data_IF_481027571113
#
_entry.id   IF_481027571113
#
_cell.length_a   1.000
_cell.length_b   1.000
_cell.length_c   1.000
_cell.angle_alpha   90.00
_cell.angle_beta   90.00
_cell.angle_gamma   90.00
#
_symmetry.space_group_name_H-M   'P 1'
#
loop_
_entity.id
_entity.type
_entity.pdbx_description
1 polymer ?
#
# COMPACT_ATOMS: atom_id res chain seq x y z
N UNK A 1 -19.47 12.00 3.39
CA UNK A 1 -19.48 11.77 4.41
C UNK A 1 -18.65 12.41 5.35
N UNK A 2 -17.32 12.75 5.00
CA UNK A 2 -16.38 12.79 5.53
C UNK A 2 -16.76 14.52 5.54
N UNK A 3 -17.59 15.62 6.15
CA UNK A 3 -18.05 16.72 6.08
C UNK A 3 -17.03 17.65 7.65
N UNK A 4 -17.20 19.12 7.43
CA UNK A 4 -16.32 20.00 8.42
C UNK A 4 -15.15 19.57 8.80
N UNK A 5 -13.66 19.21 8.30
CA UNK A 5 -12.82 19.01 8.96
C UNK A 5 -12.53 19.90 9.61
N UNK A 6 -12.03 19.43 10.99
CA UNK A 6 -11.54 20.16 11.73
C UNK A 6 -9.90 20.96 11.64
N UNK A 7 -9.77 22.29 11.75
CA UNK A 7 -8.88 22.75 11.78
C UNK A 7 -7.59 22.80 12.36
N UNK A 8 -6.79 22.53 11.56
CA UNK A 8 -5.24 22.30 12.32
C UNK A 8 -4.34 23.26 11.60
N UNK A 9 -3.04 23.00 12.50
CA UNK A 9 -2.41 23.79 12.00
C UNK A 9 -1.54 23.65 10.90
N UNK A 10 -1.34 24.32 9.89
CA UNK A 10 -1.24 24.07 8.45
C UNK A 10 0.16 23.31 8.48
N UNK A 11 1.33 23.68 9.20
CA UNK A 11 2.67 22.92 9.04
C UNK A 11 2.85 21.68 9.51
N UNK A 12 2.10 21.52 10.91
CA UNK A 12 1.52 20.56 11.13
C UNK A 12 1.31 19.51 10.58
N UNK A 13 0.41 19.76 9.91
CA UNK A 13 -0.56 18.81 8.27
C UNK A 13 0.34 18.57 6.92
N UNK A 14 1.53 20.05 7.18
CA UNK A 14 2.47 19.63 5.65
C UNK A 14 3.53 18.74 6.25
N UNK A 15 3.90 18.79 7.43
CA UNK A 15 4.80 17.71 7.77
C UNK A 15 4.46 16.45 8.44
N UNK A 16 2.97 15.72 8.39
CA UNK A 16 2.60 14.89 8.85
C UNK A 16 2.33 14.19 7.12
N UNK A 17 2.04 14.98 6.47
CA UNK A 17 1.85 14.71 5.11
C UNK A 17 3.04 14.36 3.80
N UNK A 18 4.37 15.27 4.32
CA UNK A 18 5.17 14.90 3.52
C UNK A 18 6.09 13.55 4.15
N UNK A 19 6.14 13.37 5.63
CA UNK A 19 6.69 12.60 6.06
C UNK A 19 6.33 10.98 5.88
N UNK A 20 4.55 11.22 5.43
CA UNK A 20 3.99 9.83 5.10
C UNK A 20 4.47 9.50 3.37
N UNK A 21 4.28 10.80 2.94
CA UNK A 21 5.29 10.82 1.12
C UNK A 21 6.54 10.37 1.41
N UNK A 22 7.32 10.59 2.01
CA UNK A 22 8.72 10.17 2.44
C UNK A 22 8.65 8.59 2.48
N UNK A 23 7.92 8.02 3.76
CA UNK A 23 8.50 6.67 4.19
C UNK A 23 7.78 5.79 2.98
N UNK A 24 6.40 6.21 2.59
CA UNK A 24 5.72 5.33 1.45
C UNK A 24 6.96 5.18 0.21
N UNK A 25 7.48 6.66 -0.45
CA UNK A 25 7.93 6.25 -1.41
C UNK A 25 9.47 5.58 -0.91
N UNK A 26 10.21 5.58 0.43
CA UNK A 26 11.48 4.34 0.68
C UNK A 26 10.56 2.85 0.45
N UNK A 27 9.32 2.56 1.15
CA UNK A 27 8.55 1.21 1.01
C UNK A 27 8.88 1.06 -0.37
N UNK A 28 8.36 1.92 -1.17
CA UNK A 28 8.47 1.30 -2.97
C UNK A 28 9.64 1.17 -3.32
N UNK A 29 10.64 1.94 -3.03
CA UNK A 29 12.16 1.83 -3.63
C UNK A 29 12.58 0.20 -3.01
N UNK A 30 12.22 0.45 -1.63
CA UNK A 30 12.75 -1.10 -1.14
C UNK A 30 11.95 -2.56 -1.56
N UNK A 31 10.87 -2.32 -2.04
CA UNK A 31 9.89 -3.38 -2.43
C UNK A 31 10.13 -3.76 -3.98
N UNK A 32 11.05 -2.54 -4.94
CA UNK A 32 11.30 -2.78 -6.40
C UNK A 32 12.92 -3.06 -5.78
N UNK A 33 14.02 -3.06 -4.58
CA UNK A 33 15.18 -3.28 -4.72
C UNK A 33 14.99 -4.94 -4.28
N UNK A 34 14.12 -5.13 -3.71
CA UNK A 34 14.14 -6.18 -3.03
C UNK A 34 13.32 -7.39 -4.16
N UNK A 35 12.20 -6.87 -4.75
CA UNK A 35 12.06 -7.85 -5.60
C UNK A 35 12.75 -7.79 -6.76
N UNK A 36 13.70 -6.99 -6.84
CA UNK A 36 15.06 -7.57 -8.32
C UNK A 36 15.88 -7.87 -7.66
N UNK A 37 16.39 -8.19 -6.70
CA UNK A 37 17.50 -9.15 -5.42
C UNK A 37 16.88 -10.56 -5.71
N UNK A 38 15.72 -10.92 -5.19
CA UNK A 38 14.73 -12.20 -4.95
C UNK A 38 14.42 -12.54 -6.29
N UNK A 39 14.20 -11.70 -7.44
CA UNK A 39 13.80 -12.51 -8.53
C UNK A 39 12.32 -13.25 -8.30
N UNK A 40 11.71 -12.04 -7.09
CA UNK A 40 9.67 -12.54 -7.06
C UNK A 40 9.32 -10.83 -7.26
N UNK A 41 8.23 -11.34 -7.37
CA UNK A 41 7.45 -9.74 -6.68
C UNK A 41 7.66 -9.48 -5.18
N UNK A 42 6.97 -8.09 -4.57
CA UNK A 42 7.61 -7.80 -2.68
C UNK A 42 5.99 -6.88 -2.94
N UNK A 43 5.17 -6.63 -3.68
CA UNK A 43 3.50 -6.46 -3.57
C UNK A 43 2.78 -7.59 -3.71
N UNK A 44 1.76 -7.97 -3.27
CA UNK A 44 0.47 -8.86 -3.40
C UNK A 44 -0.25 -8.09 -4.58
N UNK A 45 -0.42 -8.65 -5.66
CA UNK A 45 -1.33 -8.05 -6.81
C UNK A 45 -2.73 -7.43 -6.40
N UNK A 46 -3.50 -7.62 -5.62
CA UNK A 46 -4.81 -7.11 -5.10
C UNK A 46 -4.62 -5.89 -4.60
N UNK A 47 -3.27 -5.81 -3.81
CA UNK A 47 -2.83 -4.35 -3.25
C UNK A 47 -2.13 -3.51 -4.22
N UNK A 48 -1.13 -3.99 -5.21
CA UNK A 48 -0.67 -3.12 -6.11
C UNK A 48 -1.85 -3.08 -7.15
N UNK A 49 -2.67 -3.59 -7.49
CA UNK A 49 -3.71 -2.81 -8.29
C UNK A 49 -4.89 -1.85 -8.01
N UNK A 50 -4.87 -1.74 -6.36
CA UNK A 50 -5.79 -0.93 -5.64
C UNK A 50 -4.93 0.58 -5.40
N UNK A 51 -3.66 -0.25 -5.06
CA UNK A 51 -2.82 1.48 -5.39
C UNK A 51 -2.63 2.20 -6.27
N UNK A 52 -1.93 1.02 -7.77
CA UNK A 52 -1.92 2.04 -8.96
C UNK A 52 -3.62 2.56 -8.96
N UNK A 53 -4.53 2.40 -8.53
CA UNK A 53 -5.88 3.12 -9.33
C UNK A 53 -6.00 3.96 -8.39
N UNK A 54 -5.88 3.65 -7.29
CA UNK A 54 -5.79 5.06 -6.41
C UNK A 54 -5.03 6.03 -6.80
N UNK A 55 -3.75 6.07 -7.42
CA UNK A 55 -2.64 7.31 -7.23
C UNK A 55 -3.18 7.70 -8.76
N UNK A 56 -3.67 6.55 -9.38
CA UNK A 56 -4.59 7.27 -11.25
C UNK A 56 -5.09 8.23 -10.93
N UNK A 57 -6.17 8.06 -10.34
CA UNK A 57 -7.66 8.41 -9.33
C UNK A 57 -7.42 9.52 -9.30
N UNK A 58 -6.63 10.27 -8.22
CA UNK A 58 -6.29 11.28 -7.33
C UNK A 58 -5.22 12.20 -7.78
N UNK A 59 -4.64 11.47 -9.20
CA UNK A 59 -3.73 12.41 -9.51
C UNK A 59 -4.42 12.87 -11.00
N UNK A 60 -5.22 12.31 -11.49
CA UNK A 60 -6.23 12.62 -12.87
C UNK A 60 -7.39 13.19 -13.23
N UNK A 61 -7.96 12.25 -12.20
CA UNK A 61 -9.87 12.04 -12.31
C UNK A 61 -10.06 12.99 -11.35
N UNK A 62 -9.57 12.99 -10.18
CA UNK A 62 -10.11 13.49 -8.89
C UNK A 62 -8.31 14.43 -8.29
N UNK A 63 -8.02 15.18 -8.90
CA UNK A 63 -6.55 15.01 -8.59
C UNK A 63 -6.96 16.29 -7.33
N UNK A 64 -6.01 15.45 -6.30
CA UNK A 64 -5.44 16.40 -5.10
C UNK A 64 -4.78 17.68 -5.42
N UNK A 65 -4.53 18.58 -4.24
CA UNK A 65 -4.10 19.49 -3.81
C UNK A 65 -2.85 19.39 -3.76
N UNK A 66 -1.58 20.61 -3.81
CA UNK A 66 -0.29 20.66 -3.93
C UNK A 66 -0.24 20.49 -2.20
N UNK A 67 0.68 20.04 -1.33
CA UNK A 67 1.71 19.38 -2.19
C UNK A 67 1.81 17.29 -2.60
N UNK A 68 0.19 16.95 -2.20
CA UNK A 68 -0.12 15.30 -2.32
C UNK A 68 0.18 15.33 -3.71
N UNK A 69 -0.20 15.95 -4.69
CA UNK A 69 -0.69 15.51 -5.79
C UNK A 69 0.99 15.19 -6.74
N UNK A 70 2.13 16.27 -6.39
CA UNK A 70 2.97 15.47 -6.55
C UNK A 70 3.93 14.37 -6.15
N UNK A 71 3.51 14.20 -4.90
CA UNK A 71 3.84 12.95 -4.09
C UNK A 71 2.72 11.48 -4.65
N UNK A 72 1.81 11.85 -4.92
CA UNK A 72 0.80 10.92 -5.79
C UNK A 72 1.60 10.68 -7.49
N UNK A 73 2.23 11.71 -8.06
CA UNK A 73 2.81 11.45 -9.45
C UNK A 73 4.17 10.17 -9.19
N UNK A 74 4.90 10.59 -8.23
CA UNK A 74 6.15 10.29 -7.98
C UNK A 74 6.03 8.60 -7.48
N UNK A 75 4.48 8.60 -6.56
CA UNK A 75 4.39 7.05 -6.42
C UNK A 75 3.42 6.05 -7.54
N UNK A 76 2.67 6.40 -8.47
CA UNK A 76 2.42 6.01 -9.32
C UNK A 76 3.35 5.95 -10.29
N UNK A 77 4.89 6.17 -10.67
CA UNK A 77 5.81 5.87 -11.35
C UNK A 77 6.53 4.97 -10.45
N UNK A 78 6.69 4.74 -9.19
CA UNK A 78 7.15 3.36 -8.85
C UNK A 78 6.32 2.45 -8.55
N UNK A 79 4.81 2.40 -8.25
CA UNK A 79 4.05 1.58 -8.53
C UNK A 79 4.18 0.75 -10.20
N UNK A 80 4.30 1.41 -11.04
CA UNK A 80 4.06 1.27 -12.95
C UNK A 80 5.36 0.31 -12.60
N UNK A 81 6.70 0.62 -11.70
CA UNK A 81 7.53 -0.04 -11.98
C UNK A 81 7.42 -1.79 -11.10
N UNK A 82 6.60 -1.12 -10.00
CA UNK A 82 6.19 -2.58 -9.50
C UNK A 82 5.19 -3.49 -9.88
N UNK A 83 4.34 -2.96 -10.70
CA UNK A 83 3.80 -3.73 -12.23
C UNK A 83 4.43 -4.68 -12.82
N UNK A 84 5.87 -3.78 -13.48
CA UNK A 84 6.98 -4.47 -14.29
C UNK A 84 7.37 -6.03 -13.77
N UNK A 85 7.48 -5.84 -12.37
CA UNK A 85 8.39 -6.60 -11.47
C UNK A 85 7.39 -7.87 -11.09
N UNK A 86 6.07 -7.37 -11.15
CA UNK A 86 4.59 -8.68 -10.64
C UNK A 86 4.50 -9.09 -12.01
N UNK A 87 4.25 -8.93 -13.11
CA UNK A 87 4.19 -9.25 -14.18
C UNK A 87 5.40 -10.24 -15.12
N UNK A 88 6.34 -9.41 -14.40
CA UNK A 88 7.83 -10.32 -14.75
C UNK A 88 7.65 -11.58 -13.76
N UNK A 89 8.09 -11.17 -12.71
CA UNK A 89 8.59 -12.26 -11.97
C UNK A 89 6.79 -12.87 -10.91
N UNK A 90 5.69 -12.48 -11.06
CA UNK A 90 4.66 -13.55 -10.69
C UNK A 90 4.09 -14.42 -11.35
N UNK A 91 4.46 -14.34 -12.84
CA UNK A 91 4.29 -15.78 -13.56
C UNK A 91 4.58 -17.23 -12.90
N UNK A 92 5.87 -16.77 -12.28
CA UNK A 92 6.30 -18.62 -11.34
C UNK A 92 5.85 -18.54 -10.38
N UNK A 93 4.59 -17.77 -10.16
CA UNK A 93 4.16 -18.38 -8.53
C UNK A 93 2.73 -18.81 -8.91
N UNK A 94 2.05 -17.86 -10.43
CA UNK A 94 0.70 -18.89 -10.98
C UNK A 94 0.62 -20.26 -10.68
N UNK A 95 -0.49 -20.42 -10.44
CA UNK A 95 -0.93 -22.34 -10.31
C UNK A 95 -0.52 -22.86 -11.79
N UNK A 96 0.45 -23.68 -11.55
CA UNK A 96 0.81 -24.55 -12.97
C UNK A 96 -0.18 -25.53 -13.94
N UNK A 97 -1.69 -25.66 -12.74
CA UNK A 97 -2.67 -26.40 -13.40
C UNK A 97 -3.49 -25.30 -14.35
N UNK A 98 -3.20 -23.82 -14.04
CA UNK A 98 -4.23 -22.98 -15.03
C UNK A 98 -3.57 -22.45 -16.78
N UNK A 99 -4.46 -21.97 -17.01
CA UNK A 99 -4.12 -21.23 -18.35
C UNK A 99 -2.73 -20.33 -18.29
N UNK A 100 -2.01 -20.04 -18.81
CA UNK A 100 -1.08 -18.69 -18.73
C UNK A 100 -1.50 -17.40 -18.92
N UNK A 101 -2.76 -17.39 -20.07
CA UNK A 101 -3.32 -16.21 -20.33
C UNK A 101 -4.42 -15.61 -18.99
N UNK A 102 -4.77 -16.78 -18.06
CA UNK A 102 -5.60 -16.15 -17.16
C UNK A 102 -4.79 -15.59 -16.19
N UNK A 103 -3.27 -15.33 -15.94
CA UNK A 103 -2.39 -14.82 -15.25
C UNK A 103 -2.40 -13.02 -15.54
N UNK A 104 -2.53 -12.69 -16.77
CA UNK A 104 -2.95 -11.60 -17.44
C UNK A 104 -4.05 -10.90 -17.31
N UNK A 105 -5.42 -11.93 -17.19
CA UNK A 105 -6.42 -11.16 -17.65
C UNK A 105 -6.97 -11.41 -16.14
N UNK A 106 -6.65 -11.85 -15.14
CA UNK A 106 -6.75 -11.86 -13.72
C UNK A 106 -6.02 -11.00 -13.23
N UNK A 107 -5.41 -10.27 -13.50
CA UNK A 107 -4.10 -8.95 -13.14
C UNK A 107 -5.10 -7.67 -13.90
N UNK A 108 -5.64 -7.97 -15.19
CA UNK A 108 -5.92 -6.42 -15.61
C UNK A 108 -8.13 -6.48 -15.18
N UNK A 109 -8.36 -7.56 -14.80
CA UNK A 109 -9.52 -7.73 -14.22
C UNK A 109 -9.33 -7.02 -13.17
N UNK A 110 -8.55 -7.74 -11.78
CA UNK A 110 -8.64 -6.84 -10.50
C UNK A 110 -8.09 -5.25 -10.87
N UNK A 111 -7.47 -5.00 -11.79
CA UNK A 111 -7.31 -3.40 -12.11
C UNK A 111 -8.14 -2.65 -12.60
N UNK A 112 -8.88 -3.14 -12.84
CA UNK A 112 -9.97 -2.52 -13.43
C UNK A 112 -10.90 -2.58 -12.72
N UNK A 113 -11.50 -3.44 -11.85
CA UNK A 113 -12.01 -3.93 -10.85
C UNK A 113 -11.82 -2.45 -9.47
N UNK A 114 -10.58 -2.70 -8.81
CA UNK A 114 -10.32 -1.82 -8.02
C UNK A 114 -10.67 -0.66 -8.57
N UNK A 115 -10.41 0.09 -9.73
CA UNK A 115 -10.39 1.12 -10.54
C UNK A 115 -11.75 1.55 -10.23
N UNK A 116 -12.64 0.96 -11.16
CA UNK A 116 -13.92 1.08 -11.10
C UNK A 116 -15.04 1.16 -9.31
N UNK A 117 -14.26 0.31 -8.56
CA UNK A 117 -14.57 -0.06 -7.22
C UNK A 117 -14.14 1.91 -6.29
N UNK A 118 -12.91 2.37 -6.64
CA UNK A 118 -12.33 3.30 -6.31
C UNK A 118 -12.94 4.74 -6.76
N UNK A 119 -12.78 4.95 -7.61
CA UNK A 119 -14.05 6.00 -8.64
C UNK A 119 -15.45 5.96 -7.93
N UNK A 120 -16.22 4.84 -7.65
CA UNK A 120 -17.54 5.05 -7.42
C UNK A 120 -17.69 5.23 -5.78
N UNK A 121 -16.83 4.29 -5.00
CA UNK A 121 -16.43 5.08 -3.05
C UNK A 121 -16.60 6.25 -3.48
N UNK A 122 -15.39 6.65 -3.99
CA UNK A 122 -15.19 8.36 -4.22
C UNK A 122 -16.51 9.29 -4.51
N UNK A 123 -17.74 8.65 -5.47
CA UNK A 123 -18.95 9.36 -5.37
C UNK A 123 -20.06 9.14 -4.53
N UNK A 124 -19.94 7.71 -4.15
CA UNK A 124 -20.89 7.42 -3.40
C UNK A 124 -20.49 7.94 -1.80
N UNK A 125 -19.17 8.08 -1.31
CA UNK A 125 -18.95 8.61 -0.38
C UNK A 125 -18.66 10.30 -0.22
N UNK A 126 -19.17 11.10 -1.53
CA UNK A 126 -18.60 12.72 -1.33
C UNK A 126 -16.99 12.66 -0.92
N UNK A 127 -16.26 11.55 -1.10
CA UNK A 127 -15.06 11.71 -0.28
C UNK A 127 -13.85 11.49 -1.98
N UNK A 128 -14.09 12.96 -2.11
CA UNK A 128 -13.27 13.13 -3.60
C UNK A 128 -11.79 13.58 -3.68
N UNK A 129 -11.07 12.98 -2.04
CA UNK A 129 -9.53 13.23 -1.99
C UNK A 129 -9.36 11.91 -1.40
N UNK A 130 -10.46 10.58 -1.50
CA UNK A 130 -10.36 9.70 -1.26
C UNK A 130 -9.63 8.70 -0.25
N UNK A 131 -9.79 9.76 1.18
CA UNK A 131 -9.50 9.14 2.40
C UNK A 131 -9.65 8.05 2.89
N UNK A 132 -11.38 7.25 2.85
CA UNK A 132 -11.28 6.12 2.65
C UNK A 132 -11.31 5.47 1.76
N UNK A 133 -11.36 5.12 0.89
CA UNK A 133 -10.49 4.34 -0.65
C UNK A 133 -8.75 3.84 0.54
N UNK A 134 -8.41 4.56 0.77
CA UNK A 134 -6.56 4.79 0.97
C UNK A 134 -6.92 3.84 2.21
N UNK A 135 -7.08 4.41 3.13
CA UNK A 135 -7.48 3.17 4.53
C UNK A 135 -8.00 2.25 4.33
N UNK A 136 -9.23 1.89 3.28
CA UNK A 136 -9.49 0.60 3.38
C UNK A 136 -8.61 -0.28 2.07
N UNK A 137 -7.75 0.24 1.58
CA UNK A 137 -6.72 -0.29 0.48
C UNK A 137 -5.89 -0.72 1.45
N UNK A 138 -5.57 -0.08 2.31
CA UNK A 138 -4.30 -0.46 2.85
C UNK A 138 -4.33 -1.31 3.74
N UNK A 139 -6.04 -1.22 4.40
CA UNK A 139 -6.11 -2.73 5.49
C UNK A 139 -5.38 -3.61 5.04
N UNK A 140 -6.36 -3.75 3.88
CA UNK A 140 -6.38 -5.17 2.25
C UNK A 140 -5.10 -5.44 1.97
N UNK A 141 -4.18 -4.38 2.06
CA UNK A 141 -2.94 -4.54 1.86
C UNK A 141 -2.08 -4.35 2.72
N UNK A 142 -2.32 -4.38 3.81
CA UNK A 142 -1.43 -5.13 5.96
C UNK A 142 -2.27 -6.60 5.21
N UNK A 143 -2.95 -7.38 5.44
CA UNK A 143 -3.86 -8.28 5.24
C UNK A 143 -3.05 -9.51 4.42
N UNK A 144 -3.12 -8.86 2.96
CA UNK A 144 -2.30 -9.40 2.37
C UNK A 144 -0.85 -9.82 2.07
N UNK A 145 -0.22 -8.50 2.64
CA UNK A 145 1.30 -8.94 3.15
C UNK A 145 1.59 -10.10 4.18
N UNK A 146 0.77 -9.94 4.89
CA UNK A 146 0.85 -11.48 5.99
C UNK A 146 0.44 -12.53 5.54
N UNK A 147 -0.62 -12.32 4.20
CA UNK A 147 -0.48 -13.99 3.60
C UNK A 147 0.30 -14.18 2.86
N UNK A 148 0.84 -13.35 2.32
CA UNK A 148 2.33 -13.65 0.67
C UNK A 148 3.22 -14.12 2.10
N UNK A 149 3.46 -13.48 3.33
CA UNK A 149 4.62 -14.39 3.87
C UNK A 149 4.21 -15.94 4.11
N UNK A 150 2.81 -15.75 4.82
CA UNK A 150 2.37 -17.28 5.15
C UNK A 150 2.80 -18.30 3.80
N UNK A 151 1.49 -17.75 2.81
CA UNK A 151 1.99 -18.57 1.98
C UNK A 151 2.95 -18.93 0.76
N UNK A 152 3.86 -18.23 1.25
CA UNK A 152 5.09 -18.49 0.35
C UNK A 152 6.36 -19.53 1.05
N UNK A 153 6.17 -19.08 2.66
CA UNK A 153 6.60 -19.84 3.56
C UNK A 153 8.01 -19.11 3.36
N UNK A 154 7.92 -18.16 3.15
CA UNK A 154 9.86 -17.60 2.85
C UNK A 154 9.89 -16.05 2.98
N UNK A 155 10.95 -15.25 3.39
CA UNK A 155 11.31 -13.89 3.29
C UNK A 155 11.36 -13.42 2.18
N UNK A 156 11.52 -14.08 0.75
CA UNK A 156 11.35 -13.58 -0.57
C UNK A 156 10.85 -12.58 -0.97
N UNK A 157 11.04 -11.37 -1.39
CA UNK A 157 10.46 -10.28 -2.32
C UNK A 157 10.06 -9.22 -0.52
N UNK A 158 10.26 -9.48 0.37
CA UNK A 158 10.31 -8.86 1.68
C UNK A 158 11.35 -9.10 2.33
N UNK A 159 11.38 -7.63 3.68
CA UNK A 159 12.24 -7.28 4.39
C UNK A 159 11.59 -6.45 5.37
N UNK A 160 12.44 -6.63 6.51
CA UNK A 160 11.89 -5.63 7.59
C UNK A 160 11.37 -4.15 7.43
N UNK A 161 12.32 -3.44 7.02
CA UNK A 161 12.42 -2.48 6.38
C UNK A 161 11.12 -1.96 5.62
N UNK A 162 10.95 -2.25 4.29
CA UNK A 162 9.62 -2.67 4.00
C UNK A 162 8.36 -2.56 4.98
N UNK A 163 8.42 -3.58 6.18
CA UNK A 163 7.78 -3.20 6.89
C UNK A 163 7.01 -2.02 7.33
N UNK A 164 8.41 -1.81 8.16
CA UNK A 164 8.56 -1.07 9.28
C UNK A 164 8.33 0.61 8.59
N UNK A 165 8.69 0.88 7.27
CA UNK A 165 8.78 2.24 6.65
C UNK A 165 7.03 2.55 6.10
N UNK A 166 6.51 0.76 5.61
CA UNK A 166 4.89 1.22 5.37
C UNK A 166 4.31 1.58 6.80
N UNK A 167 4.77 1.32 7.89
CA UNK A 167 4.25 1.21 9.25
C UNK A 167 3.95 2.65 9.34
N UNK A 168 5.45 3.38 9.92
CA UNK A 168 5.49 4.68 9.69
C UNK A 168 5.17 5.29 9.10
N UNK A 169 4.96 5.01 7.59
CA UNK A 169 4.19 6.21 6.71
C UNK A 169 2.99 5.83 6.94
N UNK A 170 2.41 5.19 7.37
CA UNK A 170 0.58 4.93 7.52
C UNK A 170 0.62 5.57 9.09
N UNK A 171 1.22 5.99 9.92
CA UNK A 171 0.96 6.03 11.26
C UNK A 171 0.63 7.82 10.98
N UNK A 172 1.81 8.11 10.12
CA UNK A 172 1.39 9.96 9.74
C UNK A 172 -0.03 10.59 9.66
N UNK A 173 -0.38 9.65 8.72
CA UNK A 173 -1.79 10.40 7.72
C UNK A 173 -2.72 9.61 8.83
N UNK A 174 -2.69 8.38 9.65
CA UNK A 174 -3.35 8.09 10.54
C UNK A 174 -3.93 8.86 11.88
N UNK A 175 -2.71 9.96 11.70
CA UNK A 175 -2.42 10.91 13.06
C UNK A 175 -3.38 11.74 12.31
N UNK A 176 -3.01 12.24 10.82
CA UNK A 176 -3.44 13.31 10.71
C UNK A 176 -5.09 13.80 10.42
N UNK A 177 -5.37 12.48 9.75
CA UNK A 177 -7.14 12.28 9.46
C UNK A 177 -7.85 12.10 10.72
N UNK A 178 -7.35 11.41 11.65
CA UNK A 178 -7.97 11.65 13.50
C UNK A 178 -7.77 12.44 14.00
N UNK A 179 -6.87 13.77 13.64
CA UNK A 179 -7.02 15.47 13.88
C UNK A 179 -8.04 15.60 12.83
N UNK A 180 -7.91 15.63 12.03
CA UNK A 180 -9.37 16.38 11.02
C UNK A 180 -10.79 15.84 11.41
N UNK A 181 -10.59 14.30 11.47
CA UNK A 181 -12.29 13.51 11.39
C UNK A 181 -12.29 12.96 12.72
N UNK A 182 -11.91 13.82 14.04
CA UNK A 182 -11.89 12.84 15.35
C UNK A 182 -12.99 11.56 15.53
N UNK A 183 -14.64 11.91 15.41
CA UNK A 183 -15.73 11.53 14.89
C UNK A 183 -15.93 10.47 13.94
N UNK A 184 -15.10 9.79 13.41
CA UNK A 184 -14.90 9.27 12.36
C UNK A 184 -14.83 7.60 12.90
N UNK A 185 -16.27 7.18 13.75
CA UNK A 185 -15.58 5.89 13.65
C UNK A 185 -14.85 4.91 13.08
N UNK A 186 -15.14 4.92 11.74
CA UNK A 186 -14.59 4.06 10.29
C UNK A 186 -13.61 4.00 10.64
N UNK A 187 -12.78 5.32 10.29
CA UNK A 187 -11.36 5.87 10.28
C UNK A 187 -10.96 5.39 11.18
N UNK A 188 -11.20 5.51 12.93
CA UNK A 188 -10.27 5.02 13.59
C UNK A 188 -10.51 3.13 13.67
N UNK A 189 -11.49 2.47 13.28
CA UNK A 189 -11.44 1.11 13.13
C UNK A 189 -9.99 0.57 12.08
N UNK A 190 -10.22 1.37 10.82
CA UNK A 190 -9.12 1.10 9.96
C UNK A 190 -7.47 1.56 10.29
N UNK A 191 -7.89 2.43 10.91
CA UNK A 191 -6.57 2.93 11.86
C UNK A 191 -5.94 2.13 12.84
N UNK A 192 -6.36 1.88 13.71
CA UNK A 192 -5.99 0.31 14.67
C UNK A 192 -5.98 -0.63 13.46
N UNK A 193 -6.78 -1.22 13.08
CA UNK A 193 -6.75 -2.47 12.14
C UNK A 193 -5.67 -2.61 11.50
N UNK A 194 -5.42 -1.69 10.78
CA UNK A 194 -3.91 -1.43 9.87
C UNK A 194 -3.05 -1.56 10.84
N UNK A 195 -2.64 -1.29 11.66
CA UNK A 195 -1.41 -0.50 13.01
C UNK A 195 -1.22 -1.94 13.55
N UNK A 196 -2.33 -2.76 13.97
CA UNK A 196 -2.00 -4.41 14.60
C UNK A 196 -1.92 -5.21 13.75
N UNK A 197 -1.91 -5.33 12.30
CA UNK A 197 -1.87 -6.02 11.23
C UNK A 197 -0.43 -5.79 10.70
N UNK A 198 -0.22 -4.61 10.28
CA UNK A 198 1.54 -4.09 9.79
C UNK A 198 2.55 -4.40 11.32
N UNK A 199 2.06 -4.46 12.66
CA UNK A 199 2.93 -5.06 13.46
C UNK A 199 2.97 -6.37 13.49
N UNK A 200 1.93 -7.06 13.77
CA UNK A 200 1.66 -8.61 13.35
C UNK A 200 2.74 -8.61 11.99
N UNK A 201 2.44 -8.53 10.92
CA UNK A 201 3.29 -8.49 9.62
C UNK A 201 4.94 -8.35 9.97
N UNK A 202 5.27 -7.31 10.36
CA UNK A 202 7.03 -7.15 10.80
C UNK A 202 7.46 -7.97 12.17
N UNK A 203 6.29 -8.46 12.89
CA UNK A 203 6.56 -9.69 13.77
C UNK A 203 6.82 -11.01 13.24
N UNK A 204 6.04 -11.27 12.46
CA UNK A 204 6.29 -12.62 11.47
C UNK A 204 7.47 -12.48 10.98
N UNK A 205 7.37 -11.83 10.26
CA UNK A 205 8.85 -11.44 8.90
C UNK A 205 10.00 -11.56 10.13
N UNK A 206 9.75 -10.88 11.33
CA UNK A 206 11.49 -11.06 11.68
C UNK A 206 11.62 -12.42 12.43
N UNK A 207 10.72 -13.56 12.64
CA UNK A 207 10.78 -14.45 13.24
C UNK A 207 11.15 -15.47 12.02
N UNK A 208 10.40 -15.21 10.60
CA UNK A 208 10.64 -16.06 9.28
C UNK A 208 12.28 -15.66 8.89
N UNK A 209 12.72 -14.31 9.13
CA UNK A 209 14.17 -13.86 8.97
C UNK A 209 15.35 -14.95 9.65
N UNK A 210 14.66 -14.82 11.26
CA UNK A 210 15.54 -15.70 12.34
C UNK A 210 15.78 -16.87 11.80
N UNK A 211 14.18 -17.72 11.62
CA UNK A 211 14.24 -19.17 10.96
C UNK A 211 15.03 -19.75 10.09
N UNK A 212 15.15 -18.35 9.29
CA UNK A 212 16.32 -18.59 7.65
C UNK A 212 17.50 -18.49 7.71
N UNK A 213 17.85 -18.41 9.10
CA UNK A 213 19.30 -17.68 9.60
C UNK A 213 20.01 -16.55 8.88
N UNK A 214 19.01 -15.68 8.58
CA UNK A 214 18.97 -14.46 7.88
C UNK A 214 19.34 -13.24 9.07
N UNK A 215 19.95 -12.25 8.86
CA UNK A 215 20.69 -11.32 9.79
C UNK A 215 18.84 -9.88 9.09
N UNK A 216 18.23 -10.07 10.35
CA UNK A 216 16.99 -9.28 9.84
C UNK A 216 17.17 -7.48 9.17
N UNK A 217 18.66 -7.20 9.66
CA UNK A 217 18.43 -6.01 9.72
C UNK A 217 19.74 -5.56 8.32
N UNK A 218 20.24 -6.82 7.87
CA UNK A 218 21.10 -7.10 6.88
C UNK A 218 20.50 -7.09 5.62
N UNK A 219 19.30 -7.28 5.69
CA UNK A 219 18.09 -7.42 4.41
C UNK A 219 17.63 -6.16 4.16
N UNK A 220 17.63 -5.33 3.26
CA UNK A 220 17.69 -4.14 2.47
C UNK A 220 15.86 -4.58 1.58
#
# INVERSE_FOLDING_TARGET
>A
MLKNPVHIDPTLSSFLMVSSGLFWTITYLLILRRGYEDKTYGMPMVALCANVSWEFIFSFVYPHPQPQLAIDYLWLLFDLGIVGQYLWYGRKEFPEQLPPRLFYGTFLFTLVYCALTIAFMAQEFEDYIGIYAAFAQNLLMSVLFIRMLLKRSSSKGQSLYIGLSKLVGTVFPSILFYLYFPHSNLLLLLFIGIFLLDLTYVGLLYRKLKAENLSPWRKL
#
